data_IF_584944516782
#
_entry.id   IF_584944516782
#
_cell.length_a   1.000
_cell.length_b   1.000
_cell.length_c   1.000
_cell.angle_alpha   90.00
_cell.angle_beta   90.00
_cell.angle_gamma   90.00
#
_symmetry.space_group_name_H-M   'P 1'
#
loop_
_entity.id
_entity.type
_entity.pdbx_description
1 polymer ?
#
# COMPACT_ATOMS: atom_id res chain seq x y z
N UNK A 1 6.91 1.40 27.44
CA UNK A 1 5.31 0.34 27.72
C UNK A 1 6.20 -1.42 26.54
N UNK A 2 5.70 -2.42 26.53
CA UNK A 2 6.43 -3.24 25.81
C UNK A 2 5.61 -2.92 24.60
N UNK A 3 5.82 -3.61 23.79
CA UNK A 3 4.94 -3.15 21.75
C UNK A 3 3.90 -4.67 22.35
N UNK A 4 2.54 -3.82 22.65
CA UNK A 4 1.87 -4.88 21.39
C UNK A 4 2.12 -5.64 20.02
N UNK A 5 2.23 -6.59 20.31
CA UNK A 5 2.48 -7.34 19.05
C UNK A 5 1.09 -7.27 17.95
N UNK A 6 1.17 -5.83 16.90
CA UNK A 6 0.04 -5.63 16.69
C UNK A 6 0.44 -4.15 15.68
N UNK A 7 -0.43 -3.71 14.94
CA UNK A 7 -0.27 -2.64 14.55
C UNK A 7 -1.35 -1.49 14.80
N UNK A 8 -0.63 -0.65 14.88
CA UNK A 8 -1.71 0.48 15.66
C UNK A 8 -1.52 1.83 14.62
N UNK A 9 -2.73 2.12 14.45
CA UNK A 9 -2.78 3.13 13.36
C UNK A 9 -4.16 4.54 13.85
N UNK A 10 -3.91 5.39 13.59
CA UNK A 10 -4.56 6.83 13.65
C UNK A 10 -5.31 7.02 12.60
N UNK A 11 -6.85 7.06 12.43
CA UNK A 11 -7.37 6.26 11.75
C UNK A 11 -8.69 8.03 11.93
N UNK A 12 -9.27 8.80 10.76
CA UNK A 12 -10.38 9.37 10.91
C UNK A 12 -11.30 8.67 9.53
N UNK A 13 -12.17 8.38 10.79
CA UNK A 13 -14.11 8.24 10.61
C UNK A 13 -14.50 9.10 9.54
N UNK A 14 -15.55 8.59 8.69
CA UNK A 14 -16.32 9.23 7.84
C UNK A 14 -17.00 10.73 8.43
N UNK A 15 -16.94 10.18 9.90
CA UNK A 15 -18.16 11.72 10.83
C UNK A 15 -16.51 12.77 11.26
N UNK A 16 -15.76 12.92 10.36
CA UNK A 16 -14.34 13.93 11.14
C UNK A 16 -14.00 13.03 12.44
N UNK A 17 -14.62 12.05 13.27
CA UNK A 17 -13.85 11.58 14.45
C UNK A 17 -12.67 10.72 14.19
N UNK A 18 -11.43 11.32 14.91
CA UNK A 18 -10.29 10.83 15.38
C UNK A 18 -10.19 9.45 15.93
N UNK A 19 -9.57 8.28 15.88
CA UNK A 19 -9.96 6.96 16.28
C UNK A 19 -8.94 6.36 16.04
N UNK A 20 -7.85 5.45 17.22
CA UNK A 20 -6.62 4.90 17.00
C UNK A 20 -7.05 3.72 16.81
N UNK A 21 -7.08 2.80 16.11
CA UNK A 21 -7.47 1.12 15.95
C UNK A 21 -5.87 0.50 16.61
N UNK A 22 -6.20 -0.54 17.44
CA UNK A 22 -4.96 -1.70 17.46
C UNK A 22 -5.40 -2.43 17.09
N UNK A 23 -4.66 -3.45 15.64
CA UNK A 23 -5.42 -4.63 15.21
C UNK A 23 -4.19 -6.31 14.99
N UNK A 24 -4.50 -6.85 16.33
CA UNK A 24 -4.01 -7.65 16.41
C UNK A 24 -4.32 -9.32 15.92
N UNK A 25 -3.86 -10.19 15.83
CA UNK A 25 -4.02 -11.15 15.25
C UNK A 25 -4.17 -12.56 16.14
N UNK A 26 -5.08 -13.41 16.36
CA UNK A 26 -5.78 -14.95 17.20
C UNK A 26 -5.76 -15.94 16.30
N UNK A 27 -5.35 -16.59 16.05
CA UNK A 27 -5.16 -17.38 14.99
C UNK A 27 -5.34 -17.22 13.70
N UNK A 28 -7.09 -17.35 13.55
CA UNK A 28 -7.60 -16.60 12.18
C UNK A 28 -8.06 -15.54 12.19
N UNK A 29 -8.35 -15.09 13.11
CA UNK A 29 -9.25 -13.67 13.39
C UNK A 29 -8.21 -12.34 13.50
N UNK A 30 -8.83 -11.40 13.06
CA UNK A 30 -8.19 -9.98 13.15
C UNK A 30 -9.31 -9.39 14.18
N UNK A 31 -8.17 -9.01 15.25
CA UNK A 31 -9.10 -8.54 16.35
C UNK A 31 -8.69 -7.35 16.61
N UNK A 32 -9.91 -6.36 16.69
CA UNK A 32 -9.61 -4.63 16.63
C UNK A 32 -9.97 -4.33 17.85
N UNK A 33 -9.09 -3.38 18.64
CA UNK A 33 -9.84 -2.70 19.84
C UNK A 33 -9.44 -0.89 18.99
N UNK A 34 -10.59 -0.36 19.33
CA UNK A 34 -10.63 0.95 19.19
C UNK A 34 -10.15 1.66 20.53
N UNK A 35 -9.26 2.44 20.71
CA UNK A 35 -8.67 3.64 21.74
C UNK A 35 -8.76 4.94 21.49
N UNK A 36 -9.45 5.43 22.50
CA UNK A 36 -9.73 6.99 22.30
C UNK A 36 -10.90 7.33 22.71
N UNK A 37 -12.15 6.33 22.70
CA UNK A 37 -13.58 6.45 22.21
C UNK A 37 -13.99 5.67 23.83
N UNK A 38 -15.16 6.23 24.36
CA UNK A 38 -15.87 5.83 25.28
C UNK A 38 -16.85 4.74 25.00
N UNK A 39 -17.45 4.87 23.63
CA UNK A 39 -18.02 3.84 22.60
C UNK A 39 -17.94 4.18 21.29
N UNK A 40 -18.21 3.05 20.83
CA UNK A 40 -18.82 3.46 19.35
C UNK A 40 -19.78 2.69 18.34
N UNK A 41 -20.44 3.37 18.24
CA UNK A 41 -21.85 3.12 17.63
C UNK A 41 -21.78 2.16 16.62
N UNK A 42 -22.86 1.01 16.29
CA UNK A 42 -22.81 0.16 15.18
C UNK A 42 -22.33 0.24 13.82
N UNK A 43 -22.97 1.60 13.70
CA UNK A 43 -22.63 2.13 12.36
C UNK A 43 -21.29 2.37 12.01
N UNK A 44 -20.57 2.69 13.02
CA UNK A 44 -18.95 3.46 13.35
C UNK A 44 -18.16 2.04 13.80
N UNK A 45 -18.39 1.10 13.80
CA UNK A 45 -17.94 -0.68 14.17
C UNK A 45 -18.13 -1.39 12.73
N UNK A 46 -19.18 -0.75 11.90
CA UNK A 46 -19.54 -1.65 10.73
C UNK A 46 -18.38 -0.66 10.08
N UNK A 47 -18.48 0.68 10.03
CA UNK A 47 -17.51 1.55 9.41
C UNK A 47 -15.85 0.89 9.52
N UNK A 48 -15.46 0.75 10.88
CA UNK A 48 -14.34 0.26 11.26
C UNK A 48 -13.63 -0.81 10.83
N UNK A 49 -14.75 -2.00 10.66
CA UNK A 49 -13.91 -3.27 10.13
C UNK A 49 -14.35 -3.08 8.60
N UNK A 50 -15.09 -2.54 8.05
CA UNK A 50 -14.69 -2.42 6.37
C UNK A 50 -13.49 -2.42 6.83
N UNK A 51 -13.32 -0.72 6.70
CA UNK A 51 -11.95 -0.35 6.99
C UNK A 51 -10.89 -0.87 6.90
N UNK A 52 -10.55 -2.01 8.35
CA UNK A 52 -9.68 -2.62 8.73
C UNK A 52 -9.70 -3.92 7.36
N UNK A 53 -11.00 -4.26 7.35
CA UNK A 53 -10.96 -5.26 6.22
C UNK A 53 -9.84 -4.90 4.53
N UNK A 54 -10.60 -4.02 4.45
CA UNK A 54 -9.70 -3.27 2.91
C UNK A 54 -8.55 -3.06 3.23
N UNK A 55 -7.98 -2.49 4.29
CA UNK A 55 -6.41 -2.69 5.11
C UNK A 55 -5.88 -3.26 5.00
N UNK A 56 -6.13 -5.19 5.81
CA UNK A 56 -5.79 -6.38 5.54
C UNK A 56 -6.14 -6.87 4.37
N UNK A 57 -6.65 -6.25 3.01
CA UNK A 57 -7.12 -7.06 2.57
C UNK A 57 -8.16 -8.66 2.77
N UNK A 58 -8.67 -8.38 3.29
CA UNK A 58 -9.35 -9.90 3.98
C UNK A 58 -10.64 -10.04 3.53
N UNK A 59 -11.51 -9.30 2.82
CA UNK A 59 -12.05 -8.73 2.15
C UNK A 59 -12.09 -9.28 0.25
N UNK A 60 -10.62 -9.29 -0.15
CA UNK A 60 -10.19 -9.92 -1.23
C UNK A 60 -10.52 -11.01 -1.57
N UNK A 61 -10.85 -12.07 -2.07
CA UNK A 61 -10.68 -13.37 -3.00
C UNK A 61 -9.25 -13.74 -3.58
N UNK A 62 -8.54 -14.42 -3.18
CA UNK A 62 -7.53 -14.65 -4.01
C UNK A 62 -7.39 -16.45 -4.48
N UNK A 63 -8.69 -16.77 -4.46
CA UNK A 63 -8.28 -18.14 -5.20
C UNK A 63 -8.19 -18.45 -6.55
N UNK A 64 -8.29 -17.17 -7.46
CA UNK A 64 -7.90 -17.34 -8.52
C UNK A 64 -6.37 -17.49 -8.39
N UNK A 65 -4.97 -16.76 -7.83
CA UNK A 65 -3.91 -16.60 -7.52
C UNK A 65 -3.38 -17.68 -7.32
N UNK A 66 -4.26 -18.65 -6.25
CA UNK A 66 -3.80 -19.51 -5.03
C UNK A 66 -4.74 -20.81 -6.45
N UNK A 67 -5.41 -20.85 -7.81
CA UNK A 67 -5.44 -22.08 -8.21
C UNK A 67 -4.78 -22.00 -9.11
N UNK A 68 -3.92 -20.58 -10.08
CA UNK A 68 -3.04 -20.66 -10.86
C UNK A 68 -1.26 -21.19 -9.85
N UNK A 69 -1.39 -20.68 -8.43
CA UNK A 69 -0.05 -20.73 -8.56
C UNK A 69 -0.11 -22.46 -8.15
N UNK A 70 -0.78 -23.52 -7.69
CA UNK A 70 -0.60 -24.51 -7.89
C UNK A 70 -0.33 -25.00 -9.10
N UNK A 71 -0.36 -24.68 -10.19
CA UNK A 71 0.21 -25.40 -11.42
C UNK A 71 1.84 -25.29 -11.30
N UNK A 72 2.16 -24.62 -10.49
CA UNK A 72 3.61 -24.18 -10.53
C UNK A 72 4.39 -24.63 -9.49
N UNK A 73 5.10 -25.38 -9.71
CA UNK A 73 5.99 -25.77 -8.53
C UNK A 73 6.93 -24.29 -7.70
N UNK A 74 7.70 -23.78 -8.30
CA UNK A 74 8.17 -22.32 -7.76
C UNK A 74 7.22 -21.48 -6.68
N UNK A 75 5.72 -21.61 -7.23
CA UNK A 75 5.33 -21.21 -5.90
C UNK A 75 4.50 -21.85 -4.87
N UNK A 76 5.30 -23.01 -4.64
CA UNK A 76 4.51 -23.90 -3.96
C UNK A 76 4.14 -23.02 -2.09
N UNK A 77 5.13 -22.66 -2.15
CA UNK A 77 5.56 -21.64 -0.90
C UNK A 77 4.39 -20.59 -0.79
N UNK A 78 4.12 -19.88 -1.40
CA UNK A 78 3.04 -18.96 -1.57
C UNK A 78 1.85 -19.73 -1.32
N UNK A 79 1.29 -20.89 -1.51
CA UNK A 79 0.49 -21.88 -1.12
C UNK A 79 0.47 -21.86 1.01
N UNK A 80 1.72 -22.39 0.75
CA UNK A 80 1.98 -22.90 2.32
C UNK A 80 1.90 -21.74 3.54
N UNK A 81 2.23 -20.16 3.11
CA UNK A 81 1.79 -19.20 3.61
C UNK A 81 0.85 -18.68 3.76
N UNK A 82 -0.26 -18.38 3.09
CA UNK A 82 -1.02 -17.82 2.33
C UNK A 82 -0.57 -16.29 1.99
N UNK A 83 0.20 -16.02 1.26
CA UNK A 83 1.06 -14.75 0.77
C UNK A 83 0.37 -14.41 -0.46
N UNK A 84 0.19 -13.36 -0.60
CA UNK A 84 -0.01 -12.71 -1.97
C UNK A 84 -1.26 -11.49 -1.13
N UNK A 85 -1.68 -10.99 -0.38
CA UNK A 85 -1.74 -9.89 0.69
C UNK A 85 -1.26 -9.01 1.35
N UNK A 86 -0.80 -7.38 0.39
CA UNK A 86 0.13 -6.50 0.52
C UNK A 86 -0.87 -5.38 1.55
N UNK A 87 -0.58 -5.41 2.99
CA UNK A 87 -1.20 -4.14 3.50
C UNK A 87 -1.55 -2.86 2.98
N UNK A 88 -2.62 -1.69 2.69
CA UNK A 88 -3.05 -0.56 2.31
C UNK A 88 -3.37 0.30 3.77
N UNK A 89 -3.16 1.77 3.06
CA UNK A 89 -3.61 2.47 4.18
C UNK A 89 -5.24 2.22 4.36
N UNK A 90 -5.62 3.00 5.13
CA UNK A 90 -7.01 3.52 5.44
C UNK A 90 -7.49 3.47 4.07
N UNK A 91 -7.13 4.89 3.38
CA UNK A 91 -7.83 5.28 1.69
C UNK A 91 -7.03 5.49 0.97
N UNK A 92 -7.52 4.74 -0.65
CA UNK A 92 -6.60 5.09 -1.70
C UNK A 92 -6.18 6.03 -1.81
N UNK A 93 -7.03 7.92 -1.07
CA UNK A 93 -6.03 8.66 -1.17
C UNK A 93 -4.61 8.69 -0.52
N UNK A 94 -4.78 7.87 0.84
CA UNK A 94 -3.57 8.14 1.70
C UNK A 94 -2.65 7.18 0.94
N UNK A 95 -3.13 6.20 0.36
CA UNK A 95 -1.91 5.11 -0.62
C UNK A 95 -1.23 5.79 -1.57
N UNK A 96 -2.14 6.88 -2.45
CA UNK A 96 -1.72 7.71 -3.61
C UNK A 96 -0.54 8.78 -2.96
N UNK A 97 -1.11 9.62 -1.83
CA UNK A 97 -0.07 10.87 -1.49
C UNK A 97 1.43 9.81 -0.68
N UNK A 98 0.85 8.93 0.04
CA UNK A 98 2.50 7.57 0.41
C UNK A 98 3.16 7.32 -0.86
N UNK A 99 2.78 6.96 -2.02
CA UNK A 99 3.20 6.54 -3.19
C UNK A 99 3.90 7.55 -4.11
N UNK A 100 3.23 8.82 -3.52
CA UNK A 100 3.92 9.93 -4.66
C UNK A 100 5.51 10.27 -3.59
N UNK A 101 5.37 10.06 -2.56
CA UNK A 101 6.55 10.31 -1.28
C UNK A 101 7.91 9.33 -1.36
N UNK A 102 7.36 8.17 -2.11
CA UNK A 102 8.35 6.75 -2.33
C UNK A 102 8.73 7.09 -3.50
N UNK A 103 8.64 8.10 -4.84
CA UNK A 103 9.28 7.96 -5.86
C UNK A 103 10.65 8.72 -5.32
N UNK A 104 11.45 8.41 -6.38
CA UNK A 104 13.11 8.87 -6.17
C UNK A 104 13.08 9.46 -4.96
N UNK A 105 13.26 8.83 -3.86
CA UNK A 105 13.53 9.02 -2.53
C UNK A 105 13.97 7.82 -1.98
N UNK A 106 14.67 7.60 -0.87
CA UNK A 106 14.83 7.10 0.57
C UNK A 106 13.79 7.02 1.57
N UNK A 107 13.89 5.39 1.64
CA UNK A 107 12.64 5.26 2.99
C UNK A 107 12.22 6.51 4.05
N UNK A 108 14.11 7.18 4.79
CA UNK A 108 14.18 7.95 5.84
C UNK A 108 13.52 9.35 4.86
N UNK A 109 13.67 9.74 4.03
CA UNK A 109 12.80 11.01 3.36
C UNK A 109 11.16 10.92 3.24
N UNK A 110 11.38 9.49 2.78
CA UNK A 110 9.21 9.23 2.80
C UNK A 110 8.87 9.56 4.20
N UNK A 111 9.35 8.55 4.91
CA UNK A 111 8.96 8.91 6.51
C UNK A 111 9.01 10.28 7.06
N UNK A 112 10.05 11.05 6.84
CA UNK A 112 10.09 12.51 7.07
C UNK A 112 9.03 13.25 6.70
N UNK A 113 9.08 12.88 5.21
CA UNK A 113 7.48 13.64 4.60
C UNK A 113 6.21 13.37 5.09
N UNK A 114 5.97 12.37 5.22
CA UNK A 114 4.80 11.20 5.70
C UNK A 114 4.10 12.51 7.25
N UNK A 115 5.24 11.54 7.58
CA UNK A 115 5.59 12.36 9.60
C UNK A 115 4.90 13.51 9.46
N UNK A 116 6.08 14.46 8.59
CA UNK A 116 5.37 16.33 8.79
C UNK A 116 4.52 16.73 8.56
N UNK A 117 3.51 15.99 7.11
CA UNK A 117 2.47 15.76 6.50
C UNK A 117 1.27 15.90 7.85
N UNK A 118 1.40 14.48 8.29
CA UNK A 118 0.21 13.82 9.21
C UNK A 118 0.42 14.98 10.68
N UNK A 119 1.65 15.52 10.99
CA UNK A 119 1.92 16.28 12.28
C UNK A 119 1.39 17.46 11.78
N UNK A 120 1.64 18.26 11.03
CA UNK A 120 0.88 19.28 10.40
C UNK A 120 -0.59 19.69 10.20
N UNK A 121 -1.25 18.53 9.11
CA UNK A 121 -2.49 18.63 9.08
C UNK A 121 -3.46 17.67 9.38
N UNK A 122 -3.04 16.51 10.24
CA UNK A 122 -3.86 15.68 10.78
C UNK A 122 -4.43 15.63 12.47
N UNK A 123 -5.28 15.38 12.41
CA UNK A 123 -6.17 15.35 13.60
C UNK A 123 -5.64 14.76 14.78
N UNK A 124 -4.72 15.75 15.74
CA UNK A 124 -3.94 14.85 16.64
C UNK A 124 -5.61 14.29 18.22
N UNK A 125 -5.08 12.76 18.53
CA UNK A 125 -5.41 12.21 18.91
C UNK A 125 -4.31 11.43 20.60
N UNK A 126 -4.15 11.84 21.38
CA UNK A 126 -2.98 11.84 22.13
C UNK A 126 -1.32 12.05 21.85
N UNK A 127 -0.66 11.41 21.45
CA UNK A 127 0.31 11.10 20.68
C UNK A 127 0.66 11.35 19.45
N UNK A 128 -0.44 10.53 19.11
CA UNK A 128 -0.83 10.45 17.55
C UNK A 128 -1.59 11.68 16.33
N UNK A 129 -1.21 11.27 15.06
CA UNK A 129 -2.36 12.22 14.41
C UNK A 129 -3.12 11.07 13.39
N UNK A 130 -3.86 11.69 13.14
CA UNK A 130 -4.54 11.09 11.51
C UNK A 130 -3.71 11.57 10.38
N UNK A 131 -3.87 10.35 9.00
CA UNK A 131 -4.17 10.88 7.89
C UNK A 131 -4.35 12.07 7.45
N UNK A 132 -4.38 13.29 6.88
CA UNK A 132 -4.68 14.49 6.54
C UNK A 132 -6.49 14.01 5.51
N UNK A 133 -7.21 14.85 5.34
CA UNK A 133 -8.36 14.49 4.27
C UNK A 133 -7.40 15.20 3.26
N UNK A 134 -8.51 14.86 1.94
CA UNK A 134 -8.19 15.91 0.47
C UNK A 134 -8.17 17.40 0.90
N UNK A 135 -9.14 17.28 1.76
CA UNK A 135 -9.91 18.64 2.00
C UNK A 135 -8.52 19.58 2.60
N UNK A 136 -8.00 18.87 3.81
CA UNK A 136 -7.17 19.74 4.55
C UNK A 136 -5.78 19.79 3.87
N UNK A 137 -5.51 18.94 2.87
CA UNK A 137 -4.50 18.94 2.32
C UNK A 137 -4.38 20.11 0.85
N UNK A 138 -5.66 20.04 0.40
CA UNK A 138 -6.32 21.19 -0.94
C UNK A 138 -6.08 22.57 -0.29
N UNK A 139 -6.29 22.90 0.85
CA UNK A 139 -6.82 23.95 1.98
C UNK A 139 -4.64 25.10 1.61
N UNK A 140 -4.20 23.85 1.62
CA UNK A 140 -2.43 24.25 1.51
C UNK A 140 -2.31 25.06 0.30
N UNK A 141 -0.99 25.58 0.78
CA UNK A 141 -0.27 26.56 -0.64
C UNK A 141 0.97 25.34 -1.13
N UNK A 142 1.40 25.24 -2.33
CA UNK A 142 2.25 24.76 -2.99
C UNK A 142 3.52 25.31 -1.97
N UNK A 143 3.85 26.20 -1.35
CA UNK A 143 5.30 26.54 -0.63
C UNK A 143 4.93 25.80 1.48
N UNK A 144 3.87 25.67 1.09
CA UNK A 144 3.68 24.88 2.28
C UNK A 144 4.11 23.33 2.39
N UNK A 145 3.73 22.57 0.91
CA UNK A 145 4.58 21.58 0.60
C UNK A 145 5.66 21.55 0.64
N UNK A 146 6.87 22.29 -0.16
CA UNK A 146 7.78 22.93 -0.12
C UNK A 146 8.80 23.49 0.57
N UNK A 147 7.73 23.68 1.74
CA UNK A 147 8.81 24.45 2.86
C UNK A 147 8.95 23.51 4.28
N UNK A 148 7.19 23.30 4.49
CA UNK A 148 6.99 22.89 5.74
C UNK A 148 6.98 21.13 5.58
N UNK A 149 6.58 20.79 5.11
CA UNK A 149 6.27 18.84 4.49
C UNK A 149 8.11 18.44 3.66
N UNK A 150 8.64 19.67 3.28
CA UNK A 150 10.07 19.30 2.30
C UNK A 150 9.85 18.28 1.79
N UNK A 151 8.77 18.09 0.63
CA UNK A 151 8.36 17.74 -0.86
C UNK A 151 9.32 17.41 -1.73
N UNK A 152 10.26 18.87 -2.19
CA UNK A 152 10.29 19.13 -3.11
C UNK A 152 9.62 19.15 -4.37
N UNK A 153 10.15 18.58 -5.28
CA UNK A 153 9.30 18.52 -6.76
C UNK A 153 8.00 18.18 -6.61
N UNK A 154 7.73 17.10 -5.43
CA UNK A 154 6.66 16.42 -4.95
C UNK A 154 5.69 17.49 -4.46
N UNK A 155 5.58 18.90 -4.35
CA UNK A 155 4.79 19.53 -3.89
C UNK A 155 3.57 20.07 -4.75
N UNK A 156 4.17 20.59 -5.78
CA UNK A 156 2.62 20.71 -7.01
C UNK A 156 1.97 19.20 -6.77
N UNK A 157 2.48 18.20 -7.17
CA UNK A 157 1.72 16.99 -7.42
C UNK A 157 0.47 16.51 -5.90
N UNK A 158 0.89 16.65 -4.90
CA UNK A 158 0.45 17.20 -3.69
C UNK A 158 -0.50 17.60 -3.40
N UNK A 159 -0.56 18.91 -4.45
CA UNK A 159 -1.56 19.55 -3.92
C UNK A 159 -2.60 19.55 -5.02
N UNK A 160 -2.25 19.20 -6.45
CA UNK A 160 -3.17 18.55 -7.30
C UNK A 160 -4.13 17.64 -6.71
N UNK A 161 -3.49 16.70 -6.28
CA UNK A 161 -3.73 15.51 -6.31
C UNK A 161 -5.17 15.79 -5.16
N UNK A 162 -4.27 16.61 -3.52
CA UNK A 162 -5.46 16.61 -2.52
C UNK A 162 -7.02 17.51 -3.57
N UNK A 163 -6.44 18.88 -4.16
CA UNK A 163 -7.38 19.73 -4.42
C UNK A 163 -8.45 18.89 -5.89
N UNK A 164 -8.21 17.60 -6.80
CA UNK A 164 -9.00 16.97 -7.32
C UNK A 164 -9.91 15.94 -6.58
N UNK A 165 -9.41 15.52 -5.58
CA UNK A 165 -10.24 14.86 -4.97
C UNK A 165 -10.95 15.49 -3.60
N UNK A 166 -10.64 16.56 -3.24
CA UNK A 166 -11.26 17.53 -2.69
C UNK A 166 -12.55 18.13 -3.30
N UNK A 167 -12.00 18.92 -4.55
CA UNK A 167 -13.54 18.91 -5.38
C UNK A 167 -14.29 18.44 -6.39
N UNK A 168 -13.89 17.04 -6.50
CA UNK A 168 -14.78 15.75 -6.68
C UNK A 168 -14.03 15.67 -7.89
N UNK A 169 -13.82 15.87 -9.10
CA UNK A 169 -12.64 15.75 -10.07
C UNK A 169 -12.22 14.34 -10.45
N UNK A 170 -11.76 14.45 -8.92
CA UNK A 170 -11.29 12.35 -9.00
C UNK A 170 -11.97 12.01 -7.41
N UNK A 171 -12.69 10.64 -7.76
CA UNK A 171 -12.97 9.81 -7.11
C UNK A 171 -12.35 8.27 -6.83
N UNK A 172 -11.33 8.83 -6.47
CA UNK A 172 -10.20 8.04 -5.97
C UNK A 172 -10.64 7.29 -5.15
N UNK A 173 -11.57 6.61 -4.18
CA UNK A 173 -12.02 5.65 -3.42
C UNK A 173 -12.61 4.65 -4.30
N UNK A 174 -12.92 4.96 -5.43
CA UNK A 174 -13.71 4.05 -6.67
C UNK A 174 -13.07 2.89 -6.48
N UNK A 175 -11.99 2.71 -6.87
CA UNK A 175 -10.65 1.65 -6.82
C UNK A 175 -11.16 0.40 -6.20
N UNK A 176 -11.88 1.22 -4.65
CA UNK A 176 -11.71 -0.19 -3.52
C UNK A 176 -13.09 -0.76 -3.57
N UNK A 177 -13.98 0.18 -4.23
CA UNK A 177 -15.60 -0.27 -3.55
C UNK A 177 -16.12 -1.22 -4.87
N UNK A 178 -14.97 -2.10 -5.56
CA UNK A 178 -15.65 -2.70 -6.93
C UNK A 178 -16.45 -2.06 -7.84
N UNK A 179 -16.18 -0.84 -7.87
CA UNK A 179 -16.69 -0.19 -9.16
C UNK A 179 -15.88 -0.12 -10.57
N UNK A 180 -15.15 -0.04 -10.70
CA UNK A 180 -14.30 0.10 -11.80
C UNK A 180 -13.88 -0.96 -11.85
N UNK A 181 -13.97 -1.25 -13.18
CA UNK A 181 -12.91 -2.30 -14.25
C UNK A 181 -11.73 -2.42 -13.97
N UNK A 182 -10.61 -3.21 -14.61
CA UNK A 182 -9.02 -3.47 -14.60
C UNK A 182 -9.09 -2.06 -15.32
N UNK A 183 -9.13 -1.89 -16.22
CA UNK A 183 -8.30 -0.70 -16.85
C UNK A 183 -9.15 0.47 -17.06
N UNK A 184 -10.32 0.67 -16.42
CA UNK A 184 -10.61 1.97 -15.73
C UNK A 184 -10.12 2.39 -14.46
N UNK A 185 -9.35 1.63 -13.70
CA UNK A 185 -8.11 1.07 -12.47
C UNK A 185 -6.70 2.27 -12.72
N UNK A 186 -6.86 1.38 -14.53
CA UNK A 186 -5.22 1.68 -14.82
C UNK A 186 -5.53 3.12 -15.70
N UNK A 187 -6.62 3.76 -15.96
CA UNK A 187 -6.80 5.10 -16.54
C UNK A 187 -6.72 5.84 -15.25
N UNK A 188 -7.40 6.01 -14.21
CA UNK A 188 -7.79 6.90 -13.00
C UNK A 188 -6.80 6.54 -12.59
N UNK A 189 -5.31 5.99 -11.90
CA UNK A 189 -4.20 6.04 -12.09
C UNK A 189 -3.14 6.45 -12.60
N UNK A 190 -3.03 6.66 -13.79
CA UNK A 190 -2.61 6.83 -14.66
C UNK A 190 -2.41 8.60 -15.24
N UNK A 191 -3.79 8.67 -14.71
CA UNK A 191 -3.91 9.77 -15.25
C UNK A 191 -3.84 11.22 -14.03
N UNK A 192 -3.08 10.97 -12.43
CA UNK A 192 -2.70 11.08 -11.63
C UNK A 192 -1.55 12.15 -11.96
N UNK A 193 -1.30 13.76 -11.68
CA UNK A 193 0.11 13.89 -11.79
C UNK A 193 0.92 13.21 -10.91
N UNK A 194 2.59 12.90 -11.28
CA UNK A 194 3.18 12.77 -10.23
C UNK A 194 3.27 10.76 -10.10
N UNK A 195 2.03 10.79 -10.42
CA UNK A 195 2.66 9.03 -11.00
C UNK A 195 2.63 8.47 -12.23
N UNK A 196 4.15 8.44 -12.13
CA UNK A 196 5.11 6.88 -12.95
C UNK A 196 4.81 5.77 -13.21
N UNK A 197 5.12 5.01 -13.94
CA UNK A 197 5.57 3.05 -13.60
C UNK A 197 5.54 2.78 -12.98
N UNK A 198 6.84 3.59 -11.99
CA UNK A 198 6.65 2.80 -10.93
C UNK A 198 5.59 2.77 -9.74
N UNK A 199 4.88 4.08 -9.79
CA UNK A 199 4.11 4.46 -8.45
C UNK A 199 2.82 3.65 -8.97
N UNK A 200 2.32 3.68 -10.47
CA UNK A 200 1.49 3.16 -10.80
C UNK A 200 1.47 1.48 -11.06
N UNK A 201 2.62 0.91 -11.17
CA UNK A 201 2.65 -0.67 -10.94
C UNK A 201 2.27 -1.30 -9.40
N UNK A 202 2.92 0.05 -8.43
CA UNK A 202 2.34 -0.07 -7.12
C UNK A 202 0.97 -0.06 -6.62
N UNK A 203 0.11 0.98 -6.93
CA UNK A 203 -1.03 1.51 -6.68
C UNK A 203 -1.99 0.69 -6.78
N UNK A 204 -1.67 -0.25 -8.38
CA UNK A 204 -2.91 -1.21 -8.96
C UNK A 204 -2.64 -2.93 -8.03
N UNK A 205 -1.31 -2.74 -8.15
CA UNK A 205 -0.64 -3.80 -7.12
C UNK A 205 -1.87 -4.02 -5.41
N UNK A 206 -1.75 -2.66 -4.92
CA UNK A 206 -2.32 -2.30 -4.04
C UNK A 206 -3.97 -2.39 -4.32
N UNK A 207 -4.92 -2.50 -5.46
CA UNK A 207 -6.27 -2.23 -5.94
C UNK A 207 -6.27 -3.71 -6.62
N UNK A 208 -5.46 -4.79 -6.63
CA UNK A 208 -5.97 -6.10 -6.87
C UNK A 208 -5.73 -5.97 -8.73
N UNK A 209 -5.16 -5.44 -9.20
CA UNK A 209 -4.46 -5.39 -10.50
C UNK A 209 -3.22 -6.01 -10.59
N UNK A 210 -2.74 -7.07 -11.25
CA UNK A 210 -1.44 -7.72 -11.00
C UNK A 210 -0.22 -8.31 -12.02
N UNK A 211 -0.76 -7.06 -12.66
CA UNK A 211 -0.08 -7.86 -14.22
C UNK A 211 0.93 -6.53 -14.28
N UNK A 212 1.19 -5.20 -13.98
CA UNK A 212 2.02 -4.20 -14.06
C UNK A 212 3.15 -4.59 -12.91
N UNK A 213 4.76 -4.47 -13.78
CA UNK A 213 5.84 -4.60 -12.83
C UNK A 213 5.97 -3.10 -12.03
N UNK A 214 6.41 -3.11 -11.16
CA UNK A 214 7.09 -1.90 -10.09
C UNK A 214 8.85 -1.57 -9.80
N UNK A 215 9.39 -1.31 -11.00
CA UNK A 215 10.92 -1.29 -10.89
C UNK A 215 11.09 -0.44 -10.12
N UNK A 216 12.06 -0.50 -8.98
CA UNK A 216 12.87 0.61 -7.80
C UNK A 216 14.35 -0.16 -7.77
N UNK A 217 15.48 0.92 -6.97
CA UNK A 217 16.50 0.40 -7.18
C UNK A 217 16.67 -0.83 -5.78
N UNK A 218 15.60 -0.46 -5.14
CA UNK A 218 15.83 -2.06 -4.15
C UNK A 218 15.58 -3.70 -4.26
N UNK A 219 14.08 -3.56 -5.52
CA UNK A 219 13.77 -4.74 -6.38
C UNK A 219 15.10 -5.14 -7.36
N UNK A 220 15.19 -4.18 -8.04
CA UNK A 220 16.14 -4.58 -9.15
C UNK A 220 17.35 -5.15 -8.91
N UNK A 221 17.68 -4.42 -7.25
CA UNK A 221 18.99 -4.80 -6.62
C UNK A 221 18.82 -6.43 -5.72
N UNK A 222 17.90 -6.26 -5.65
CA UNK A 222 17.32 -7.80 -4.97
C UNK A 222 17.70 -8.99 -5.58
N UNK A 223 17.04 -8.66 -6.78
CA UNK A 223 16.67 -9.77 -8.36
C UNK A 223 18.58 -9.88 -8.62
N UNK A 224 19.28 -9.14 -8.71
CA UNK A 224 20.71 -8.98 -9.06
C UNK A 224 21.32 -10.02 -8.27
N UNK A 225 20.50 -9.46 -6.97
CA UNK A 225 21.75 -10.51 -5.66
C UNK A 225 21.20 -12.11 -5.94
N UNK A 226 19.76 -12.09 -6.08
CA UNK A 226 19.33 -13.30 -6.16
C UNK A 226 19.48 -14.35 -7.54
N UNK A 227 19.38 -13.77 -8.60
CA UNK A 227 19.79 -14.74 -9.88
C UNK A 227 20.88 -13.98 -10.87
N UNK A 228 21.95 -13.06 -10.41
CA UNK A 228 23.33 -12.94 -11.29
C UNK A 228 24.34 -12.22 -10.13
N UNK A 229 24.45 -12.86 -9.11
CA UNK A 229 25.47 -12.63 -8.28
C UNK A 229 25.42 -11.05 -8.25
N UNK A 230 24.89 -10.59 -8.01
CA UNK A 230 25.02 -8.75 -7.40
C UNK A 230 25.13 -8.18 -9.37
N UNK A 231 25.17 -8.46 -10.32
CA UNK A 231 25.18 -7.76 -11.26
C UNK A 231 24.30 -7.38 -12.17
N UNK A 232 24.22 -6.19 -12.83
CA UNK A 232 23.41 -5.28 -12.83
C UNK A 232 22.43 -5.94 -14.44
N UNK A 233 21.03 -5.63 -13.80
CA UNK A 233 20.42 -6.83 -15.01
C UNK A 233 19.16 -5.75 -15.32
N UNK A 234 19.15 -5.78 -16.73
CA UNK A 234 18.10 -4.62 -17.38
C UNK A 234 16.47 -4.99 -17.10
N UNK A 235 15.68 -4.14 -17.00
CA UNK A 235 14.14 -4.51 -16.91
C UNK A 235 13.38 -5.46 -17.78
N UNK A 236 13.96 -5.34 -18.87
CA UNK A 236 13.55 -6.25 -19.60
C UNK A 236 14.06 -7.37 -19.80
N UNK A 237 14.95 -8.08 -18.71
CA UNK A 237 15.17 -9.32 -18.59
C UNK A 237 15.00 -9.86 -17.37
N UNK A 238 14.50 -8.74 -16.47
CA UNK A 238 13.81 -9.43 -15.37
C UNK A 238 12.54 -9.81 -15.81
N UNK A 239 11.69 -8.68 -16.72
CA UNK A 239 10.28 -8.56 -17.15
C UNK A 239 10.21 -10.30 -17.59
N UNK A 240 10.87 -10.29 -18.84
CA UNK A 240 10.89 -11.65 -19.41
C UNK A 240 11.22 -13.48 -18.79
N UNK A 241 11.56 -13.48 -17.50
CA UNK A 241 11.40 -14.36 -16.30
C UNK A 241 10.16 -14.17 -15.87
N UNK A 242 9.46 -13.10 -15.53
CA UNK A 242 8.12 -13.23 -14.94
C UNK A 242 6.80 -13.26 -15.78
N UNK A 243 6.90 -13.03 -17.48
CA UNK A 243 6.07 -13.29 -18.17
C UNK A 243 5.24 -14.34 -17.89
N UNK A 244 5.72 -15.78 -18.18
CA UNK A 244 5.02 -16.86 -17.75
C UNK A 244 4.00 -16.85 -16.58
N UNK A 245 4.58 -15.80 -16.03
CA UNK A 245 3.78 -15.75 -14.70
C UNK A 245 1.90 -15.05 -14.79
N UNK A 246 1.87 -14.81 -16.15
CA UNK A 246 0.60 -13.47 -16.55
C UNK A 246 -0.89 -14.83 -16.22
N UNK A 247 -1.87 -13.73 -15.12
CA UNK A 247 -1.69 -12.37 -15.04
C UNK A 247 -1.45 -11.77 -13.78
N UNK A 248 -0.70 -11.97 -13.35
CA UNK A 248 -0.20 -12.19 -11.90
C UNK A 248 1.39 -11.81 -11.82
N UNK A 249 1.99 -11.62 -12.87
CA UNK A 249 3.87 -11.24 -13.11
C UNK A 249 4.43 -10.37 -12.23
N UNK A 250 3.19 -9.36 -12.13
CA UNK A 250 3.94 -7.93 -11.20
C UNK A 250 3.86 -8.54 -9.51
N UNK A 251 2.84 -8.91 -9.19
CA UNK A 251 2.52 -9.97 -7.93
C UNK A 251 3.74 -10.29 -7.66
N UNK A 252 3.84 -11.59 -8.58
CA UNK A 252 4.98 -12.82 -8.44
C UNK A 252 6.19 -12.16 -8.34
N UNK A 253 6.32 -11.30 -8.68
CA UNK A 253 7.86 -10.66 -8.89
C UNK A 253 8.03 -10.21 -7.84
N UNK A 254 7.05 -9.24 -7.13
CA UNK A 254 7.10 -8.45 -5.74
C UNK A 254 7.37 -9.54 -4.62
N UNK A 255 6.52 -11.11 -4.72
CA UNK A 255 6.49 -12.10 -3.95
C UNK A 255 7.90 -12.63 -3.72
N UNK A 256 8.39 -12.59 -5.19
CA UNK A 256 9.79 -13.86 -4.97
C UNK A 256 10.77 -12.78 -4.48
N UNK A 257 10.63 -11.55 -4.66
CA UNK A 257 11.57 -10.64 -3.63
C UNK A 257 11.79 -10.63 -2.18
N UNK A 258 10.18 -10.48 -1.89
CA UNK A 258 9.97 -10.46 -0.66
C UNK A 258 9.94 -12.05 0.17
N UNK A 259 10.13 -13.33 -0.24
CA UNK A 259 10.06 -14.40 -0.11
C UNK A 259 10.75 -14.34 1.34
N UNK A 260 12.47 -13.85 1.36
CA UNK A 260 12.90 -14.25 2.93
C UNK A 260 12.00 -12.82 4.27
N UNK A 261 11.56 -12.58 3.44
CA UNK A 261 10.11 -11.61 4.99
C UNK A 261 9.33 -12.67 5.67
N UNK A 262 9.18 -13.52 4.67
CA UNK A 262 8.25 -14.71 5.03
C UNK A 262 8.78 -15.91 5.93
N UNK A 263 10.60 -15.98 5.55
CA UNK A 263 10.89 -16.99 6.41
C UNK A 263 11.59 -16.50 7.34
N UNK A 264 11.38 -15.37 7.93
CA UNK A 264 11.77 -15.33 9.41
C UNK A 264 10.58 -15.04 10.53
N UNK A 265 9.52 -15.28 9.62
CA UNK A 265 8.17 -15.82 10.39
C UNK A 265 7.51 -17.07 10.42
N UNK A 266 8.30 -18.01 9.43
CA UNK A 266 7.53 -19.68 9.23
C UNK A 266 9.17 -20.23 8.83
N UNK A 267 9.16 -21.35 9.12
CA UNK A 267 10.62 -22.04 8.91
C UNK A 267 10.30 -22.57 7.02
N UNK A 268 10.70 -22.22 6.70
CA UNK A 268 10.80 -22.63 5.37
C UNK A 268 12.40 -23.03 4.79
N UNK A 269 12.44 -24.31 4.59
CA UNK A 269 13.22 -25.16 4.44
C UNK A 269 12.67 -25.43 2.88
N UNK A 270 13.27 -24.90 1.55
CA UNK A 270 14.03 -26.05 0.57
C UNK A 270 13.96 -24.34 -0.49
N UNK A 271 15.24 -24.45 -0.85
CA UNK A 271 15.85 -23.82 -1.95
C UNK A 271 15.53 -24.52 -3.68
N UNK A 272 14.68 -23.65 -4.24
CA UNK A 272 14.43 -24.33 -5.61
C UNK A 272 15.14 -23.47 -6.63
N UNK A 273 16.60 -23.43 -6.91
CA UNK A 273 17.07 -23.19 -8.02
C UNK A 273 16.60 -24.38 -9.17
N UNK A 274 16.20 -23.91 -9.91
CA UNK A 274 16.06 -23.99 -11.58
C UNK A 274 15.18 -23.48 -11.89
#
# INVERSE_FOLDING_TARGET
MPRRDGLSVAIRMSTGKPVVLLCTQTGRRLQIEAEGTDAVTEGEREEIRGMVAAMFRTDENLDGLYAWARRKKRLSWILAVGAGRILRAPTAFEDTVKMICTTNCSWSLTTLMVGRLTNSLGTAIGDRHTFPSAADMANQTERFYRREIKAGYRSPYLLELARRVAYGDLHIERVRNGELAEQEKIDLFANIMGVGPYALGNLLRLHSVYDRYAHDSWITAEYAKRYHDGRKVSERTIERRYEAFSPYQGLIYWLDMTKPWYRKKHDFDSDFTS
#
